data_IF_236221535759
#
_entry.id   IF_236221535759
#
_cell.length_a   1.000
_cell.length_b   1.000
_cell.length_c   1.000
_cell.angle_alpha   90.00
_cell.angle_beta   90.00
_cell.angle_gamma   90.00
#
_symmetry.space_group_name_H-M   'P 1'
#
loop_
_entity.id
_entity.type
_entity.pdbx_description
1 polymer ?
#
# COMPACT_ATOMS: atom_id res chain seq x y z
N UNK A 1 12.63 -15.97 -16.62
CA UNK A 1 13.97 -15.07 -16.42
C UNK A 1 13.89 -14.30 -14.66
N UNK A 2 13.48 -14.67 -14.13
CA UNK A 2 12.91 -14.37 -12.61
C UNK A 2 14.35 -13.38 -11.66
N UNK A 3 14.53 -12.04 -12.28
CA UNK A 3 16.02 -11.41 -10.92
C UNK A 3 14.64 -11.21 -10.24
N UNK A 4 15.65 -11.67 -8.69
CA UNK A 4 14.93 -10.73 -7.83
C UNK A 4 13.55 -10.91 -7.05
N UNK A 5 13.46 -11.47 -6.62
CA UNK A 5 12.04 -11.72 -5.96
C UNK A 5 12.60 -11.46 -4.32
N UNK A 6 12.39 -10.62 -3.30
CA UNK A 6 12.52 -9.69 -2.51
C UNK A 6 10.70 -9.64 -2.22
N UNK A 7 10.17 -10.82 -1.42
CA UNK A 7 9.18 -11.20 -1.07
C UNK A 7 9.22 -11.12 0.69
N UNK A 8 7.98 -10.27 0.69
CA UNK A 8 7.32 -9.80 1.91
C UNK A 8 8.41 -9.17 3.16
N UNK A 9 8.15 -8.21 3.33
CA UNK A 9 7.79 -6.73 4.41
C UNK A 9 6.90 -7.94 5.22
N UNK A 10 6.88 -8.28 6.40
CA UNK A 10 6.03 -8.69 7.36
C UNK A 10 6.12 -7.43 8.44
N UNK A 11 5.36 -5.98 8.56
CA UNK A 11 5.68 -5.30 9.79
C UNK A 11 3.89 -5.65 11.02
N UNK A 12 4.88 -6.24 11.66
CA UNK A 12 4.09 -6.21 12.50
C UNK A 12 4.00 -5.16 13.51
N UNK A 13 2.99 -3.90 13.26
CA UNK A 13 2.48 -2.89 14.63
C UNK A 13 1.74 -3.54 15.47
N UNK A 14 1.77 -3.88 16.72
CA UNK A 14 1.01 -4.10 17.73
C UNK A 14 1.04 -2.81 18.14
N UNK A 15 -0.19 -2.19 18.32
CA UNK A 15 -0.85 -1.12 19.13
C UNK A 15 -1.18 -1.33 20.37
N UNK A 16 -0.84 -1.57 21.29
CA UNK A 16 -1.35 -1.88 22.48
C UNK A 16 -2.19 -0.96 22.82
N UNK A 17 -3.53 -1.43 23.20
CA UNK A 17 -5.44 -0.59 24.08
C UNK A 17 -5.21 -2.14 24.45
N UNK A 18 -5.22 -1.70 26.08
CA UNK A 18 -5.42 -2.89 27.55
C UNK A 18 -6.62 -1.75 28.20
N UNK A 19 -7.47 -3.03 28.86
CA UNK A 19 -7.95 -3.75 28.42
C UNK A 19 -9.69 -4.12 29.16
N UNK A 20 -10.53 -4.90 28.27
CA UNK A 20 -11.30 -5.52 29.14
C UNK A 20 -11.76 -6.96 28.59
N UNK A 21 -12.33 -7.21 30.29
CA UNK A 21 -12.47 -8.48 30.86
C UNK A 21 -12.98 -10.34 29.67
N UNK A 22 -11.72 -11.03 30.36
CA UNK A 22 -12.30 -12.83 30.60
C UNK A 22 -12.99 -12.96 29.72
N UNK A 23 -12.76 -13.63 28.75
CA UNK A 23 -13.84 -15.31 28.29
C UNK A 23 -12.34 -16.11 27.98
N UNK A 24 -12.42 -17.51 28.81
CA UNK A 24 -11.26 -18.56 28.61
C UNK A 24 -10.50 -18.42 27.38
N UNK A 25 -9.50 -18.14 27.07
CA UNK A 25 -8.89 -18.16 25.47
C UNK A 25 -7.80 -18.21 25.91
N UNK A 26 -7.09 -19.71 24.60
CA UNK A 26 -5.88 -19.58 25.01
C UNK A 26 -4.79 -18.80 24.98
N UNK A 27 -3.54 -19.63 25.83
CA UNK A 27 -2.78 -18.18 26.23
C UNK A 27 -1.98 -17.89 25.38
N UNK A 28 -2.41 -16.61 24.43
CA UNK A 28 -1.56 -16.22 23.44
C UNK A 28 0.19 -15.92 24.25
N UNK A 29 1.09 -16.56 23.35
CA UNK A 29 2.47 -16.51 23.64
C UNK A 29 2.42 -14.84 23.36
N UNK A 30 2.97 -14.02 24.66
CA UNK A 30 3.28 -12.34 23.68
C UNK A 30 4.21 -12.31 23.17
N UNK A 31 4.00 -11.42 22.14
CA UNK A 31 5.10 -10.85 21.41
C UNK A 31 5.85 -9.98 21.56
N UNK A 32 6.80 -9.87 21.38
CA UNK A 32 7.58 -8.36 22.17
C UNK A 32 7.79 -8.05 20.30
N UNK A 33 7.64 -6.71 20.30
CA UNK A 33 7.18 -6.19 18.77
C UNK A 33 9.00 -5.92 18.18
N UNK A 34 9.24 -6.04 16.99
CA UNK A 34 10.07 -5.57 16.89
C UNK A 34 10.35 -5.45 15.13
N UNK A 35 11.15 -5.17 14.45
CA UNK A 35 11.35 -5.12 12.64
C UNK A 35 12.53 -6.61 12.89
N UNK A 36 12.31 -7.57 11.76
CA UNK A 36 12.80 -8.65 11.20
C UNK A 36 13.04 -8.43 9.82
N UNK A 37 14.51 -8.73 9.40
CA UNK A 37 14.11 -8.42 7.65
C UNK A 37 14.63 -9.95 7.79
N UNK A 38 13.91 -10.77 6.78
CA UNK A 38 14.48 -12.01 6.75
C UNK A 38 14.60 -12.04 4.64
N UNK A 39 15.74 -12.88 4.56
CA UNK A 39 16.26 -13.20 3.45
C UNK A 39 16.18 -14.29 3.13
N UNK A 40 15.81 -14.31 1.67
CA UNK A 40 15.58 -15.89 0.89
C UNK A 40 15.22 -16.34 -0.38
N UNK A 41 16.05 -17.05 -1.09
CA UNK A 41 16.30 -16.82 -2.59
C UNK A 41 14.40 -17.70 -2.85
N UNK A 42 14.47 -18.64 -2.33
CA UNK A 42 12.95 -19.55 -2.60
C UNK A 42 11.25 -19.54 -1.85
N UNK A 43 10.39 -18.89 -2.52
CA UNK A 43 9.20 -18.20 -1.49
C UNK A 43 8.87 -19.07 -0.92
N UNK A 44 8.94 -20.37 -1.05
CA UNK A 44 8.21 -21.43 -0.20
C UNK A 44 9.13 -21.73 0.98
N UNK A 45 9.98 -21.59 0.73
CA UNK A 45 11.23 -21.28 2.28
C UNK A 45 10.27 -19.96 3.01
N UNK A 46 10.83 -18.98 2.61
CA UNK A 46 9.78 -17.88 3.36
C UNK A 46 8.47 -18.20 3.73
N UNK A 47 7.21 -18.85 2.83
CA UNK A 47 6.09 -19.12 3.43
C UNK A 47 6.08 -19.89 4.77
N UNK A 48 7.26 -20.99 4.79
CA UNK A 48 7.11 -21.77 5.30
C UNK A 48 7.48 -21.15 6.98
N UNK A 49 8.69 -20.11 6.89
CA UNK A 49 8.67 -19.36 7.76
C UNK A 49 7.49 -18.63 8.54
N UNK A 50 6.79 -17.82 7.43
CA UNK A 50 5.48 -17.61 8.10
C UNK A 50 4.37 -18.15 9.01
N UNK A 51 4.32 -19.41 7.98
CA UNK A 51 3.66 -19.96 8.48
C UNK A 51 3.51 -20.45 10.03
N UNK A 52 5.37 -20.86 10.33
CA UNK A 52 5.62 -21.35 11.39
C UNK A 52 4.96 -20.67 12.47
N UNK A 53 5.60 -18.92 12.28
CA UNK A 53 5.27 -17.64 13.21
C UNK A 53 3.67 -17.33 13.44
N UNK A 54 3.06 -18.15 12.30
CA UNK A 54 1.46 -17.37 12.62
C UNK A 54 0.93 -18.50 13.58
N UNK A 55 1.69 -20.20 13.59
CA UNK A 55 1.11 -21.05 14.32
C UNK A 55 2.13 -20.64 16.03
N UNK A 56 2.83 -19.85 16.20
CA UNK A 56 3.51 -19.44 17.02
C UNK A 56 3.18 -18.79 18.12
N UNK A 57 2.37 -17.64 17.46
CA UNK A 57 2.10 -16.57 17.95
C UNK A 57 0.81 -16.09 17.12
N UNK A 58 -0.72 -17.40 17.56
CA UNK A 58 -1.32 -16.41 17.36
C UNK A 58 -2.35 -15.49 17.56
N UNK A 59 -3.05 -14.79 16.34
CA UNK A 59 -3.73 -13.46 16.93
C UNK A 59 -5.23 -14.11 17.74
N UNK A 60 -5.82 -12.86 18.08
CA UNK A 60 -7.09 -12.77 19.11
C UNK A 60 -8.30 -13.50 18.23
N UNK A 61 -8.91 -13.84 18.88
CA UNK A 61 -10.46 -14.22 17.55
C UNK A 61 -11.10 -12.88 16.76
N UNK A 62 -11.10 -12.96 15.99
CA UNK A 62 -11.52 -12.08 14.83
C UNK A 62 -10.47 -11.07 14.34
N UNK A 63 -9.41 -11.16 14.87
CA UNK A 63 -8.57 -10.27 14.27
C UNK A 63 -8.04 -10.42 12.55
N UNK A 64 -7.53 -9.85 11.98
CA UNK A 64 -6.93 -9.95 10.69
C UNK A 64 -5.23 -9.45 10.77
N UNK A 65 -4.75 -11.30 10.11
CA UNK A 65 -3.28 -10.52 9.62
C UNK A 65 -3.16 -10.03 8.70
N UNK A 66 -2.25 -9.03 9.26
CA UNK A 66 -1.63 -7.88 7.77
C UNK A 66 -1.08 -8.78 6.75
N UNK A 67 -1.03 -8.60 5.57
CA UNK A 67 -0.09 -9.06 4.52
C UNK A 67 0.43 -8.20 3.99
N UNK A 68 1.56 -7.45 3.75
CA UNK A 68 1.86 -6.12 2.69
C UNK A 68 3.03 -7.06 1.56
N UNK A 69 2.23 -6.63 0.36
CA UNK A 69 3.11 -7.55 -0.88
C UNK A 69 2.66 -6.50 -2.21
N UNK A 70 3.75 -7.09 -3.20
CA UNK A 70 4.10 -5.80 -4.10
C UNK A 70 3.30 -6.32 -5.12
N UNK A 71 2.78 -6.70 -5.24
CA UNK A 71 1.56 -6.75 -6.31
C UNK A 71 0.75 -8.28 -6.08
N UNK A 72 -0.78 -7.78 -6.64
CA UNK A 72 -1.70 -8.51 -6.62
C UNK A 72 -1.69 -10.31 -7.02
N UNK A 73 -0.27 -10.29 -7.66
CA UNK A 73 -0.38 -11.93 -8.25
C UNK A 73 0.48 -12.47 -6.92
N UNK A 74 1.35 -11.81 -6.37
CA UNK A 74 1.77 -12.52 -4.81
C UNK A 74 0.84 -12.41 -4.32
N UNK A 75 -0.15 -11.23 -3.41
CA UNK A 75 -1.62 -11.77 -3.02
C UNK A 75 -2.19 -12.89 -3.17
N UNK A 76 -2.20 -12.99 -4.50
CA UNK A 76 -3.13 -14.65 -4.75
C UNK A 76 -2.46 -15.65 -4.46
N UNK A 77 -1.16 -15.65 -4.79
CA UNK A 77 0.01 -16.97 -4.34
C UNK A 77 0.08 -17.23 -3.02
N UNK A 78 0.24 -15.75 -2.42
CA UNK A 78 0.14 -16.34 -0.63
C UNK A 78 -1.12 -16.69 0.10
N UNK A 79 -2.16 -16.49 -0.46
CA UNK A 79 -3.55 -16.88 -0.02
C UNK A 79 -3.45 -18.37 -0.55
N UNK A 80 -2.88 -18.89 -1.40
CA UNK A 80 -3.49 -19.65 -1.94
C UNK A 80 -2.01 -20.72 -1.43
N UNK A 81 -0.73 -20.65 -0.78
CA UNK A 81 -0.23 -21.28 -0.49
C UNK A 81 -0.48 -21.31 0.90
N UNK A 82 -0.83 -20.42 1.74
CA UNK A 82 -1.61 -20.48 2.79
C UNK A 82 -2.48 -21.10 3.48
N UNK A 83 -3.25 -21.84 2.01
CA UNK A 83 -4.98 -22.08 2.23
C UNK A 83 -4.25 -23.92 1.77
N UNK A 84 -3.59 -24.41 1.46
CA UNK A 84 -2.39 -25.42 1.66
C UNK A 84 -3.05 -26.23 2.74
N UNK A 85 -2.92 -27.91 2.84
CA UNK A 85 -3.07 -28.48 4.14
C UNK A 85 -2.23 -28.32 4.98
N UNK A 86 -2.43 -28.77 5.81
CA UNK A 86 -1.04 -28.54 7.26
C UNK A 86 -0.54 -29.88 7.47
N UNK A 87 0.37 -29.35 7.31
CA UNK A 87 1.93 -30.75 7.57
C UNK A 87 2.79 -30.26 8.74
N UNK A 88 2.99 -31.44 9.46
CA UNK A 88 3.67 -31.69 10.78
C UNK A 88 4.95 -30.64 10.62
N UNK A 89 5.09 -31.01 9.35
CA UNK A 89 6.81 -30.29 8.85
C UNK A 89 7.08 -28.74 8.76
N UNK A 90 5.94 -27.93 8.93
CA UNK A 90 5.53 -26.48 8.05
C UNK A 90 6.02 -26.42 6.68
N UNK A 91 6.12 -27.18 5.47
CA UNK A 91 6.03 -27.58 4.59
C UNK A 91 5.02 -27.37 3.72
N UNK A 92 3.82 -27.47 4.86
CA UNK A 92 2.36 -27.41 4.06
C UNK A 92 1.78 -25.68 4.62
N UNK A 93 0.38 -25.33 4.71
CA UNK A 93 0.06 -24.16 4.62
C UNK A 93 -0.48 -24.12 5.70
N UNK A 94 -1.62 -23.59 6.44
CA UNK A 94 -2.51 -23.38 7.21
C UNK A 94 -3.78 -24.38 7.48
N UNK A 95 -4.02 -24.96 6.12
CA UNK A 95 -5.00 -25.46 6.01
C UNK A 95 -6.42 -24.62 5.40
N UNK A 96 -6.13 -23.21 5.97
CA UNK A 96 -7.13 -22.65 5.09
C UNK A 96 -6.44 -20.93 5.22
N UNK A 97 -6.97 -20.31 4.54
CA UNK A 97 -6.63 -18.92 4.01
C UNK A 97 -7.94 -17.75 4.66
N UNK A 98 -7.91 -17.56 5.87
CA UNK A 98 -8.91 -16.39 5.98
C UNK A 98 -8.27 -15.23 7.09
N UNK A 99 -9.24 -14.01 6.96
CA UNK A 99 -8.93 -13.10 7.42
C UNK A 99 -7.22 -12.87 7.50
N UNK A 100 -7.40 -12.72 5.90
CA UNK A 100 -5.79 -11.92 6.03
C UNK A 100 -6.28 -10.98 4.98
N UNK A 101 -5.97 -10.09 5.26
CA UNK A 101 -5.86 -8.54 4.83
C UNK A 101 -4.45 -7.84 4.00
N UNK A 102 -4.42 -8.21 3.16
CA UNK A 102 -3.92 -7.90 1.87
C UNK A 102 -2.98 -6.69 1.60
N UNK A 103 -2.03 -5.75 1.40
CA UNK A 103 -2.17 -4.28 1.29
C UNK A 103 -0.85 -4.38 0.35
N UNK A 104 -1.07 -3.34 -0.72
CA UNK A 104 -0.01 -2.58 -1.45
C UNK A 104 0.49 -1.89 -0.36
N UNK A 105 1.87 -1.16 -0.48
CA UNK A 105 2.74 -0.55 0.22
C UNK A 105 2.26 1.31 0.19
N UNK A 106 1.48 1.56 -0.45
CA UNK A 106 1.15 2.72 -1.05
C UNK A 106 0.08 3.02 0.06
N UNK A 107 -1.20 1.80 -0.31
CA UNK A 107 -2.41 2.17 0.89
C UNK A 107 -2.21 1.53 2.38
N UNK A 108 -1.11 0.82 3.09
CA UNK A 108 -0.57 0.54 4.19
C UNK A 108 -0.34 1.93 4.43
N UNK A 109 0.77 2.55 3.98
CA UNK A 109 1.06 4.04 4.27
C UNK A 109 0.17 5.01 4.83
N UNK A 110 -1.11 5.10 3.69
CA UNK A 110 -1.76 5.72 4.65
C UNK A 110 -2.41 5.52 5.50
N UNK A 111 -2.98 3.97 5.51
CA UNK A 111 -3.57 3.47 6.53
C UNK A 111 -2.90 3.93 8.41
N UNK A 112 -1.01 3.37 7.83
CA UNK A 112 -0.52 4.00 9.35
C UNK A 112 -0.54 5.37 9.35
N UNK A 113 -0.47 6.54 8.76
CA UNK A 113 -0.84 7.66 9.01
C UNK A 113 -2.15 8.14 9.85
N UNK A 114 -3.07 7.69 9.07
CA UNK A 114 -4.16 7.33 10.46
C UNK A 114 -4.37 7.08 11.47
N UNK A 115 -3.70 5.94 11.79
CA UNK A 115 -3.80 5.22 12.82
C UNK A 115 -2.57 6.03 13.95
N UNK A 116 -1.76 7.09 13.35
CA UNK A 116 -0.27 7.27 13.93
C UNK A 116 -0.94 8.57 14.12
N UNK A 117 -1.79 9.48 13.41
CA UNK A 117 -1.96 11.32 13.45
C UNK A 117 -3.41 11.07 13.99
N UNK A 118 -4.22 10.64 13.80
CA UNK A 118 -5.72 10.52 13.90
C UNK A 118 -6.62 10.31 13.00
N UNK A 119 -7.24 9.11 12.87
CA UNK A 119 -8.46 8.88 11.97
C UNK A 119 -8.80 9.74 11.83
N UNK A 120 -9.43 10.72 12.38
CA UNK A 120 -10.39 12.05 12.63
C UNK A 120 -10.14 13.05 11.53
N UNK A 121 -8.48 13.25 11.73
CA UNK A 121 -7.79 14.71 11.25
C UNK A 121 -7.74 13.94 9.77
N UNK A 122 -7.16 12.93 9.42
CA UNK A 122 -7.01 12.41 8.27
C UNK A 122 -8.45 11.88 7.44
N UNK A 123 -8.50 12.10 5.90
CA UNK A 123 -9.86 11.36 5.90
C UNK A 123 -9.44 10.05 5.44
N UNK A 124 -10.25 9.05 5.26
CA UNK A 124 -10.35 7.73 4.78
C UNK A 124 -9.98 7.39 3.39
N UNK A 125 -9.90 8.52 2.22
CA UNK A 125 -9.15 8.13 1.04
C UNK A 125 -7.87 9.40 1.00
N UNK A 126 -6.75 10.02 0.58
CA UNK A 126 -6.16 10.60 0.54
C UNK A 126 -6.73 11.29 -0.90
N UNK A 127 -6.38 13.13 -0.68
CA UNK A 127 -7.36 13.79 -1.87
C UNK A 127 -5.71 14.14 -2.65
N UNK A 128 -5.17 13.09 -2.49
CA UNK A 128 -4.04 12.99 -3.23
C UNK A 128 -3.64 11.75 -4.48
N UNK A 129 -4.56 10.67 -3.99
CA UNK A 129 -5.08 10.00 -4.47
C UNK A 129 -4.93 9.72 -6.23
N UNK A 130 -4.51 8.68 -7.16
CA UNK A 130 -4.53 9.17 -8.75
C UNK A 130 -5.85 9.67 -9.02
N UNK A 131 -7.23 8.94 -8.38
CA UNK A 131 -7.67 8.94 -8.74
C UNK A 131 -9.32 10.55 -8.58
N UNK A 132 -8.95 10.75 -7.30
CA UNK A 132 -9.10 12.13 -6.99
C UNK A 132 -8.53 12.82 -8.01
N UNK A 133 -7.43 12.98 -7.61
CA UNK A 133 -6.46 13.84 -8.97
C UNK A 133 -6.63 14.27 -9.85
N UNK A 134 -6.76 12.74 -10.85
CA UNK A 134 -7.28 12.75 -12.37
C UNK A 134 -8.34 13.63 -12.41
N UNK A 135 -9.53 13.81 -11.52
CA UNK A 135 -10.53 14.72 -11.71
C UNK A 135 -10.64 16.22 -11.01
N UNK A 136 -9.48 16.38 -10.07
CA UNK A 136 -8.83 17.56 -9.87
C UNK A 136 -8.51 18.23 -11.20
N UNK A 137 -7.43 17.64 -12.02
CA UNK A 137 -6.85 18.29 -12.73
C UNK A 137 -7.84 18.25 -14.12
N UNK A 138 -8.67 17.26 -14.13
CA UNK A 138 -9.62 17.40 -15.22
C UNK A 138 -10.78 18.91 -14.58
N UNK A 139 -10.68 19.54 -14.01
CA UNK A 139 -11.09 20.95 -13.65
C UNK A 139 -10.22 21.90 -13.59
N UNK A 140 -8.84 21.76 -13.27
CA UNK A 140 -7.97 22.84 -13.43
C UNK A 140 -7.44 22.94 -14.51
N UNK A 141 -6.95 22.27 -15.17
CA UNK A 141 -6.80 22.55 -16.56
C UNK A 141 -6.81 23.07 -17.26
N UNK A 142 -8.47 23.90 -17.56
CA UNK A 142 -8.96 24.96 -18.63
C UNK A 142 -8.48 25.87 -18.08
N UNK A 143 -8.19 26.08 -16.88
CA UNK A 143 -7.89 27.51 -16.33
C UNK A 143 -6.88 27.43 -16.31
N UNK A 144 -5.93 27.26 -16.45
CA UNK A 144 -4.32 27.22 -16.48
C UNK A 144 -3.61 27.10 -17.84
N UNK A 145 -4.41 26.35 -18.72
CA UNK A 145 -3.96 26.41 -20.50
C UNK A 145 -3.29 27.14 -21.38
N UNK A 146 -4.28 28.69 -20.45
CA UNK A 146 -4.11 30.21 -21.62
C UNK A 146 -2.69 31.08 -20.58
N UNK A 147 -2.31 30.07 -19.97
CA UNK A 147 -1.16 31.33 -19.09
C UNK A 147 0.20 31.25 -19.91
N UNK A 148 1.16 31.40 -19.71
CA UNK A 148 2.44 31.40 -20.74
C UNK A 148 3.17 30.31 -19.72
N UNK A 149 3.80 29.73 -20.72
CA UNK A 149 4.69 28.14 -20.43
C UNK A 149 3.85 27.00 -20.62
N UNK A 150 2.18 26.96 -21.02
CA UNK A 150 2.02 26.32 -20.87
C UNK A 150 0.80 25.86 -22.58
N UNK A 151 1.66 26.55 -23.65
CA UNK A 151 1.68 26.55 -25.45
C UNK A 151 1.80 25.00 -25.51
N UNK A 152 2.46 23.97 -25.07
CA UNK A 152 2.67 23.22 -25.92
C UNK A 152 1.53 22.38 -25.49
N UNK A 153 0.38 22.20 -23.93
CA UNK A 153 -0.18 21.61 -23.49
C UNK A 153 -1.95 22.35 -24.13
N UNK A 154 -1.89 23.73 -24.36
CA UNK A 154 -2.86 24.02 -25.10
C UNK A 154 -2.90 23.00 -26.58
N UNK A 155 -1.63 23.71 -27.56
CA UNK A 155 -2.27 22.75 -28.57
C UNK A 155 -2.79 21.08 -28.52
N UNK A 156 -2.12 20.82 -27.32
CA UNK A 156 -2.33 19.07 -27.45
C UNK A 156 -3.83 19.13 -27.10
N UNK A 157 -4.49 19.82 -26.14
CA UNK A 157 -5.98 20.23 -26.04
C UNK A 157 -6.83 20.59 -26.98
N UNK A 158 -6.06 20.97 -28.16
CA UNK A 158 -6.63 21.85 -29.30
C UNK A 158 -8.03 20.75 -29.88
N UNK A 159 -8.96 21.08 -30.10
CA UNK A 159 -10.52 20.02 -31.34
C UNK A 159 -10.47 18.95 -30.03
N UNK A 160 -10.57 19.23 -28.69
CA UNK A 160 -10.94 18.09 -27.47
C UNK A 160 -12.22 18.24 -27.05
N UNK A 161 -13.23 18.04 -28.22
CA UNK A 161 -14.55 18.29 -27.92
C UNK A 161 -15.38 17.33 -27.00
N UNK A 162 -14.59 15.91 -27.03
CA UNK A 162 -14.71 14.65 -26.52
C UNK A 162 -14.80 14.66 -25.12
N UNK A 163 -13.31 15.62 -24.57
CA UNK A 163 -12.80 15.55 -23.23
C UNK A 163 -11.56 14.43 -23.51
N UNK A 164 -11.31 13.56 -24.24
CA UNK A 164 -10.95 12.43 -23.93
C UNK A 164 -9.29 12.91 -24.25
N UNK A 165 -8.83 13.67 -25.04
CA UNK A 165 -7.31 14.36 -24.63
C UNK A 165 -7.40 14.64 -23.65
N UNK A 166 -7.91 16.13 -22.80
CA UNK A 166 -8.17 16.16 -21.34
C UNK A 166 -8.16 15.01 -20.52
N UNK A 167 -8.83 14.32 -20.69
CA UNK A 167 -8.51 13.21 -19.68
C UNK A 167 -7.43 12.16 -19.60
N UNK A 168 -6.90 11.96 -20.56
CA UNK A 168 -5.50 11.50 -20.98
C UNK A 168 -4.94 12.12 -20.18
N UNK A 169 -4.59 13.40 -20.30
CA UNK A 169 -3.55 14.56 -20.09
C UNK A 169 -3.52 14.44 -18.22
N UNK A 170 -4.87 14.70 -17.97
CA UNK A 170 -5.46 14.53 -16.49
C UNK A 170 -4.85 13.22 -15.41
N UNK A 171 -4.97 11.93 -16.57
CA UNK A 171 -4.31 10.57 -15.68
C UNK A 171 -2.73 10.81 -16.05
N UNK A 172 -1.81 10.83 -17.20
CA UNK A 172 -0.95 11.05 -16.73
C UNK A 172 -0.21 11.68 -15.94
N UNK A 173 -0.68 12.98 -16.00
CA UNK A 173 -0.56 13.62 -15.06
C UNK A 173 -0.24 13.55 -13.46
N UNK A 174 -1.64 12.84 -13.35
CA UNK A 174 -2.15 11.99 -12.02
C UNK A 174 -0.96 11.06 -11.27
N UNK A 175 -1.00 10.25 -12.66
CA UNK A 175 0.07 9.34 -12.31
C UNK A 175 1.74 10.29 -12.11
N UNK A 176 2.34 11.21 -12.87
CA UNK A 176 3.30 11.23 -12.40
C UNK A 176 3.63 12.24 -10.53
N UNK A 177 2.07 12.77 -10.51
CA UNK A 177 2.32 13.66 -9.19
C UNK A 177 2.02 12.44 -8.28
N UNK A 178 1.22 11.34 -8.58
CA UNK A 178 1.84 9.67 -7.70
C UNK A 178 3.03 9.42 -7.45
N UNK A 179 3.69 9.34 -8.49
CA UNK A 179 5.39 9.23 -8.24
C UNK A 179 6.28 10.16 -7.57
N UNK A 180 5.78 11.16 -7.56
CA UNK A 180 6.90 12.75 -6.89
C UNK A 180 6.39 12.12 -5.41
N UNK A 181 5.32 11.87 -5.06
CA UNK A 181 4.48 11.81 -4.12
C UNK A 181 5.76 10.71 -3.15
N UNK A 182 6.52 9.96 -3.95
CA UNK A 182 7.17 9.05 -3.05
C UNK A 182 8.51 9.41 -3.59
N UNK A 183 8.90 9.41 -4.73
CA UNK A 183 10.72 9.73 -4.94
C UNK A 183 11.15 10.83 -5.01
N UNK A 184 10.21 12.01 -5.30
CA UNK A 184 10.55 13.46 -5.38
C UNK A 184 9.67 14.32 -4.43
N UNK A 185 9.50 13.85 -3.12
CA UNK A 185 8.58 14.76 -2.16
C UNK A 185 9.25 16.28 -2.11
N UNK A 186 10.62 16.53 -1.90
CA UNK A 186 11.23 17.54 -2.05
C UNK A 186 10.93 18.90 -3.90
N UNK A 187 11.18 18.14 -4.44
CA UNK A 187 9.99 18.69 -5.77
C UNK A 187 8.74 19.58 -5.79
N UNK A 188 7.86 18.60 -4.93
CA UNK A 188 6.34 19.15 -4.71
C UNK A 188 6.58 20.06 -3.61
N UNK A 189 7.38 20.03 -2.49
CA UNK A 189 7.51 21.15 -1.49
C UNK A 189 8.04 22.25 -1.96
N UNK A 190 9.38 22.53 -3.35
CA UNK A 190 10.16 23.72 -4.32
C UNK A 190 8.98 23.96 -4.66
N UNK A 191 7.70 23.29 -5.44
CA UNK A 191 6.77 23.87 -6.41
C UNK A 191 5.69 24.83 -5.75
N UNK A 192 5.39 23.83 -4.47
CA UNK A 192 4.30 24.52 -3.79
C UNK A 192 4.77 25.60 -3.22
N UNK A 193 6.14 26.27 -2.75
CA UNK A 193 6.73 27.28 -2.51
C UNK A 193 6.49 28.55 -3.58
N UNK A 194 6.16 27.89 -4.81
CA UNK A 194 6.75 28.68 -5.87
C UNK A 194 8.01 29.11 -6.34
N UNK A 195 8.83 27.71 -6.09
CA UNK A 195 10.19 27.47 -6.82
C UNK A 195 10.26 26.22 -7.55
N UNK A 196 10.37 26.76 -8.68
CA UNK A 196 10.34 26.17 -10.03
C UNK A 196 11.93 25.32 -9.89
N UNK A 197 12.21 24.71 -9.13
CA UNK A 197 13.62 23.81 -9.47
C UNK A 197 13.55 22.54 -9.41
N UNK A 198 14.60 21.56 -9.57
CA UNK A 198 14.59 20.57 -10.39
C UNK A 198 15.65 19.90 -9.78
N UNK A 199 16.24 19.50 -8.78
CA UNK A 199 17.29 19.19 -8.07
C UNK A 199 17.91 17.73 -8.46
#
# INVERSE_FOLDING_TARGET
MWHSSALALMVRLQVSIAPAKEASMSVTTPLSAGFMVVQGNRPDELRSLVVSWMRRYPLAPLENEIALVQSNGIAQWLKLALAEDAQDNDNGGCGVAAAIEVQLPGGFMWTLYRRILGSDEIPQTSLLDKTPLTWRLMRLLPALINQPHFEPLQRFLTDDTDLRKRYQLSERLSDLFDQYQVYRADWLEDWAAGLHQLR
#
